data_IF_408002626120
#
_entry.id   IF_408002626120
#
_cell.length_a   1.000
_cell.length_b   1.000
_cell.length_c   1.000
_cell.angle_alpha   90.00
_cell.angle_beta   90.00
_cell.angle_gamma   90.00
#
_symmetry.space_group_name_H-M   'P 1'
#
loop_
_entity.id
_entity.type
_entity.pdbx_description
1 polymer ?
#
# COMPACT_ATOMS: atom_id res chain seq x y z
N UNK A 1 24.35 -21.29 -0.03
CA UNK A 1 23.56 -20.40 0.70
C UNK A 1 23.49 -21.28 1.95
N UNK A 2 23.28 -21.01 3.33
CA UNK A 2 23.42 -21.67 4.17
C UNK A 2 21.75 -22.20 4.42
N UNK A 3 21.19 -23.43 4.65
CA UNK A 3 19.61 -23.82 5.46
C UNK A 3 19.05 -22.53 6.24
N UNK A 4 17.96 -22.31 5.94
CA UNK A 4 17.25 -21.16 6.77
C UNK A 4 16.42 -21.80 7.76
N UNK A 5 16.60 -22.30 8.92
CA UNK A 5 15.07 -22.96 9.66
C UNK A 5 13.88 -21.33 9.68
N UNK A 6 12.52 -21.84 9.33
CA UNK A 6 11.85 -21.24 9.46
C UNK A 6 9.96 -21.89 10.28
N UNK A 7 9.15 -21.07 10.21
CA UNK A 7 8.17 -21.98 10.26
C UNK A 7 7.49 -21.80 9.10
N UNK A 8 6.01 -22.44 8.62
CA UNK A 8 5.57 -22.63 7.67
C UNK A 8 3.74 -23.09 7.98
N UNK A 9 3.11 -23.23 6.85
CA UNK A 9 1.72 -23.66 7.28
C UNK A 9 1.51 -25.34 6.69
N UNK A 10 1.28 -25.85 7.33
CA UNK A 10 0.98 -27.53 6.59
C UNK A 10 -0.15 -27.36 5.62
N UNK A 11 -0.34 -27.87 3.97
CA UNK A 11 -0.68 -27.29 3.19
C UNK A 11 -2.46 -27.98 3.42
N UNK A 12 -2.60 -29.07 4.54
CA UNK A 12 -3.91 -30.30 5.38
C UNK A 12 -4.51 -29.58 6.32
N UNK A 13 -3.70 -29.15 7.20
CA UNK A 13 -4.67 -28.72 8.51
C UNK A 13 -4.28 -27.33 8.96
N UNK A 14 -3.60 -26.57 7.56
CA UNK A 14 -3.39 -25.00 8.09
C UNK A 14 -2.36 -24.67 9.37
N UNK A 15 -2.10 -25.80 10.15
CA UNK A 15 -1.50 -25.45 11.42
C UNK A 15 0.18 -24.94 11.27
N UNK A 16 1.03 -24.02 11.98
CA UNK A 16 2.17 -23.97 11.99
C UNK A 16 3.10 -25.29 12.03
N UNK A 17 3.95 -25.37 11.29
CA UNK A 17 5.22 -26.24 11.36
C UNK A 17 6.23 -25.43 11.39
N UNK A 18 7.57 -26.37 11.61
CA UNK A 18 8.69 -25.95 11.53
C UNK A 18 9.09 -26.32 9.96
N UNK A 19 10.20 -25.97 9.35
CA UNK A 19 10.53 -25.91 7.98
C UNK A 19 11.78 -25.35 8.02
N UNK A 20 12.56 -25.93 6.72
CA UNK A 20 13.83 -25.32 6.31
C UNK A 20 14.05 -24.70 4.73
N UNK A 21 14.11 -23.87 4.69
CA UNK A 21 14.47 -23.27 3.82
C UNK A 21 15.94 -23.41 2.94
N UNK A 22 16.20 -24.76 1.98
CA UNK A 22 17.08 -25.05 1.20
C UNK A 22 17.05 -24.75 -0.69
N UNK A 23 18.70 -24.19 -1.12
CA UNK A 23 19.10 -23.76 -1.78
C UNK A 23 19.93 -24.56 -2.52
N UNK A 24 19.56 -25.54 -3.45
CA UNK A 24 19.90 -26.82 -4.41
C UNK A 24 20.50 -26.24 -6.13
N UNK A 25 21.24 -27.05 -6.25
CA UNK A 25 21.69 -26.89 -7.72
C UNK A 25 20.09 -26.74 -8.66
N UNK A 26 19.02 -27.39 -8.71
CA UNK A 26 17.98 -27.19 -8.93
C UNK A 26 16.94 -25.92 -9.01
N UNK A 27 17.31 -25.18 -7.77
CA UNK A 27 16.21 -23.85 -7.49
C UNK A 27 16.51 -24.01 -5.58
N UNK A 28 15.09 -23.37 -4.87
CA UNK A 28 14.85 -22.49 -3.89
C UNK A 28 13.63 -23.53 -3.30
N UNK A 29 13.55 -23.90 -2.52
CA UNK A 29 12.71 -25.16 -1.85
C UNK A 29 12.36 -25.08 -0.52
N UNK A 30 11.14 -25.49 0.18
CA UNK A 30 10.76 -25.17 1.47
C UNK A 30 10.50 -26.32 1.87
N UNK A 31 11.07 -27.28 2.69
CA UNK A 31 10.94 -28.33 3.54
C UNK A 31 10.55 -28.04 4.66
N UNK A 32 9.21 -28.72 4.82
CA UNK A 32 8.46 -29.28 6.43
C UNK A 32 8.07 -29.74 6.92
N UNK A 33 7.40 -29.96 7.95
CA UNK A 33 6.82 -31.44 8.21
C UNK A 33 5.77 -31.33 9.24
N UNK A 34 4.81 -31.91 8.76
CA UNK A 34 3.82 -31.64 10.03
C UNK A 34 3.75 -32.99 10.70
N UNK A 35 3.80 -32.91 12.31
CA UNK A 35 2.90 -34.53 12.57
C UNK A 35 1.99 -35.34 12.37
N UNK A 36 0.95 -34.62 11.67
CA UNK A 36 -0.44 -35.52 11.80
C UNK A 36 -0.05 -35.90 9.89
N UNK A 37 0.55 -35.15 8.71
CA UNK A 37 0.99 -34.97 7.42
C UNK A 37 1.85 -35.60 6.91
N UNK A 38 2.98 -35.57 7.55
CA UNK A 38 4.12 -36.10 6.98
C UNK A 38 4.73 -34.72 6.41
N UNK A 39 6.28 -35.43 6.12
CA UNK A 39 6.99 -34.18 5.44
C UNK A 39 6.51 -33.55 4.04
N UNK A 40 6.48 -32.44 3.71
CA UNK A 40 6.25 -31.81 2.18
C UNK A 40 7.21 -30.85 2.02
N UNK A 41 7.59 -30.74 0.23
CA UNK A 41 8.28 -30.13 -0.69
C UNK A 41 8.04 -29.40 -1.39
N UNK A 42 8.49 -27.65 -1.07
CA UNK A 42 7.76 -27.18 -2.30
C UNK A 42 8.78 -26.27 -2.92
N UNK A 43 8.50 -25.92 -4.02
CA UNK A 43 9.35 -25.15 -5.17
C UNK A 43 8.97 -24.17 -4.76
N UNK A 44 10.00 -22.90 -4.46
CA UNK A 44 9.64 -21.68 -3.99
C UNK A 44 10.39 -20.74 -5.42
N UNK A 45 11.53 -21.39 -5.68
CA UNK A 45 12.01 -20.44 -7.17
C UNK A 45 12.97 -21.44 -7.43
N UNK A 46 12.88 -21.72 -9.37
CA UNK A 46 14.05 -21.93 -9.67
C UNK A 46 15.00 -21.08 -10.69
N UNK A 47 15.04 -20.13 -10.48
CA UNK A 47 15.99 -18.94 -10.85
C UNK A 47 16.70 -18.63 -9.25
N UNK A 48 17.75 -19.43 -9.18
CA UNK A 48 18.65 -18.84 -8.17
C UNK A 48 18.94 -17.78 -8.21
N UNK A 49 19.43 -16.85 -8.95
CA UNK A 49 19.89 -15.70 -9.16
C UNK A 49 19.06 -14.69 -9.15
N UNK A 50 18.01 -14.94 -9.32
CA UNK A 50 16.73 -14.19 -9.18
C UNK A 50 16.53 -13.92 -8.23
N UNK A 51 16.02 -15.49 -7.13
CA UNK A 51 15.96 -15.65 -5.55
C UNK A 51 16.69 -14.70 -4.91
N UNK A 52 18.19 -14.91 -5.40
CA UNK A 52 18.93 -14.08 -4.40
C UNK A 52 19.02 -12.32 -4.69
N UNK A 53 18.78 -11.97 -5.82
CA UNK A 53 18.58 -10.77 -6.38
C UNK A 53 17.74 -9.96 -5.50
N UNK A 54 16.54 -10.47 -5.53
CA UNK A 54 15.14 -10.22 -4.64
C UNK A 54 15.04 -10.61 -3.37
N UNK A 55 16.45 -11.01 -2.59
CA UNK A 55 17.13 -11.69 -1.27
C UNK A 55 17.75 -9.95 -0.84
N UNK A 56 18.41 -9.99 -1.64
CA UNK A 56 19.75 -8.83 -1.44
C UNK A 56 18.73 -7.53 -1.46
N UNK A 57 18.07 -7.20 -2.31
CA UNK A 57 17.21 -6.28 -2.22
C UNK A 57 16.18 -5.47 -1.04
N UNK A 58 15.72 -6.48 -0.60
CA UNK A 58 14.90 -6.89 0.76
C UNK A 58 15.89 -6.92 1.63
N UNK A 59 16.85 -7.40 1.90
CA UNK A 59 18.06 -7.14 3.22
C UNK A 59 19.03 -6.13 3.49
N UNK A 60 18.97 -4.80 2.64
CA UNK A 60 19.49 -4.02 2.54
C UNK A 60 18.41 -2.59 2.58
N UNK A 61 17.74 -2.59 2.18
CA UNK A 61 16.37 -1.37 2.70
C UNK A 61 15.48 -2.37 3.55
N UNK A 62 15.75 -1.33 4.58
CA UNK A 62 14.63 -0.91 5.71
C UNK A 62 13.58 -0.46 4.85
N UNK A 63 12.45 -1.35 4.29
CA UNK A 63 11.00 -0.59 3.40
C UNK A 63 10.79 0.14 4.71
N UNK A 64 10.64 1.33 4.03
CA UNK A 64 10.00 2.92 4.55
C UNK A 64 8.84 2.10 5.24
N UNK A 65 8.44 1.87 6.50
CA UNK A 65 7.39 1.28 6.99
C UNK A 65 6.43 2.63 7.03
N UNK A 66 5.32 2.72 6.02
CA UNK A 66 4.29 4.14 5.54
C UNK A 66 3.67 3.78 6.86
N UNK A 67 3.18 5.01 7.82
CA UNK A 67 1.76 5.36 8.54
C UNK A 67 0.80 5.20 7.43
N UNK A 68 -0.05 3.93 8.12
CA UNK A 68 -1.37 4.55 7.19
C UNK A 68 -2.39 5.01 7.59
N UNK A 69 -2.78 5.44 7.39
CA UNK A 69 -4.31 6.40 8.41
C UNK A 69 -5.50 6.43 7.84
N UNK A 70 -6.52 6.51 7.99
CA UNK A 70 -8.14 6.41 7.40
C UNK A 70 -8.36 7.77 7.37
N UNK A 71 -8.74 8.51 6.13
CA UNK A 71 -9.26 9.69 6.70
C UNK A 71 -10.57 10.16 6.13
N UNK A 72 -11.28 9.35 5.79
CA UNK A 72 -12.88 8.97 5.55
C UNK A 72 -13.26 7.43 4.84
N UNK A 73 -14.48 7.76 5.84
CA UNK A 73 -15.17 6.05 5.37
C UNK A 73 -15.88 6.36 3.89
N UNK A 74 -16.11 7.48 3.11
CA UNK A 74 -17.10 7.82 1.98
C UNK A 74 -16.22 7.42 0.55
N UNK A 75 -16.92 6.95 -0.28
CA UNK A 75 -16.35 6.61 -2.21
C UNK A 75 -17.37 6.65 -2.55
N UNK A 76 -16.74 7.32 -4.02
CA UNK A 76 -17.37 7.41 -4.79
C UNK A 76 -18.00 6.72 -5.41
N UNK A 77 -17.85 5.18 -5.28
CA UNK A 77 -17.52 3.58 -6.10
C UNK A 77 -18.40 3.14 -4.84
N UNK A 78 -18.90 1.69 -6.02
CA UNK A 78 -19.81 0.79 -4.86
C UNK A 78 -19.00 -0.48 -5.35
N UNK A 79 -17.86 -0.94 -5.07
CA UNK A 79 -17.08 -2.44 -5.08
C UNK A 79 -18.11 -3.62 -5.00
N UNK A 80 -18.33 -4.49 -5.83
CA UNK A 80 -19.04 -5.49 -4.89
C UNK A 80 -18.25 -6.25 -3.83
N UNK A 81 -16.73 -6.41 -4.20
CA UNK A 81 -15.47 -6.76 -3.33
C UNK A 81 -14.81 -5.71 -2.62
N UNK A 82 -15.19 -4.49 -2.33
CA UNK A 82 -14.67 -3.83 -1.07
C UNK A 82 -14.83 -4.56 -0.02
N UNK A 83 -13.50 -4.43 0.75
CA UNK A 83 -13.75 -4.77 2.21
C UNK A 83 -13.97 -3.58 3.15
N UNK A 84 -14.00 -2.33 2.46
CA UNK A 84 -14.34 -1.09 3.30
C UNK A 84 -15.89 -1.00 4.10
N UNK A 85 -17.07 -1.23 2.92
CA UNK A 85 -17.84 -0.73 2.50
C UNK A 85 -18.31 0.41 3.03
N UNK A 86 -18.21 1.53 2.33
CA UNK A 86 -18.16 2.29 2.15
C UNK A 86 -19.90 3.26 2.79
N UNK A 87 -19.44 3.90 3.69
CA UNK A 87 -20.58 5.12 3.98
C UNK A 87 -20.82 6.27 4.21
N UNK A 88 -21.40 6.87 3.51
CA UNK A 88 -21.07 8.71 2.76
C UNK A 88 -22.60 8.91 3.58
N UNK A 89 -23.28 8.47 4.30
CA UNK A 89 -23.79 9.81 5.74
C UNK A 89 -22.88 10.10 6.81
N UNK A 90 -22.02 9.67 6.96
CA UNK A 90 -21.06 10.19 8.21
C UNK A 90 -20.29 11.55 7.97
N UNK A 91 -19.83 12.46 8.70
CA UNK A 91 -19.08 13.44 8.66
C UNK A 91 -17.41 12.55 8.65
N UNK A 92 -16.60 13.35 7.84
CA UNK A 92 -15.02 13.15 7.68
C UNK A 92 -14.78 13.44 8.85
N UNK A 93 -13.46 12.02 9.42
CA UNK A 93 -12.52 12.90 10.60
C UNK A 93 -12.06 14.32 10.52
N UNK A 94 -12.39 14.97 12.10
CA UNK A 94 -11.49 15.85 11.51
C UNK A 94 -9.82 16.06 11.17
N UNK A 95 -9.43 16.85 10.54
CA UNK A 95 -7.81 16.95 10.55
C UNK A 95 -6.66 16.85 11.56
N UNK A 96 -7.66 18.06 12.47
CA UNK A 96 -6.41 17.33 14.41
C UNK A 96 -6.56 15.85 14.18
N UNK A 97 -7.50 15.39 14.47
CA UNK A 97 -7.56 14.00 15.22
C UNK A 97 -6.99 13.05 13.78
N UNK A 98 -6.49 13.59 12.51
CA UNK A 98 -5.80 12.61 11.68
C UNK A 98 -4.30 12.81 12.29
N UNK A 99 -3.67 14.40 12.09
CA UNK A 99 -2.63 14.80 12.66
C UNK A 99 -1.92 13.90 14.11
N UNK A 100 -3.51 14.12 14.89
CA UNK A 100 -2.60 13.57 16.32
C UNK A 100 -2.73 12.17 16.17
N UNK A 101 -3.28 11.07 14.99
CA UNK A 101 -2.97 9.57 14.79
C UNK A 101 -1.94 9.64 14.17
N UNK A 102 -1.36 10.63 13.12
CA UNK A 102 -0.21 10.49 12.94
C UNK A 102 0.73 10.45 13.75
N UNK A 103 0.82 11.64 14.60
CA UNK A 103 1.90 12.01 15.30
C UNK A 103 2.49 11.06 16.59
N UNK A 104 1.24 10.10 16.84
CA UNK A 104 1.20 9.07 18.25
C UNK A 104 2.07 8.09 17.40
N UNK A 105 1.46 7.51 15.79
CA UNK A 105 2.30 6.26 15.39
C UNK A 105 3.34 6.79 14.63
N UNK A 106 3.77 7.93 14.74
CA UNK A 106 5.20 8.06 13.73
C UNK A 106 6.57 7.72 14.58
N UNK A 107 6.67 6.73 13.99
CA UNK A 107 8.58 6.28 14.72
C UNK A 107 9.76 6.85 13.51
N UNK A 108 10.82 6.59 14.18
CA UNK A 108 12.11 7.40 13.20
C UNK A 108 12.14 6.81 11.99
N UNK A 109 11.68 5.32 11.70
CA UNK A 109 11.81 4.43 10.37
C UNK A 109 10.19 4.81 9.26
N UNK A 110 9.49 5.35 9.80
CA UNK A 110 8.27 5.84 8.74
C UNK A 110 8.68 6.69 7.16
N UNK A 111 8.84 6.27 6.70
CA UNK A 111 9.00 6.63 5.29
C UNK A 111 8.21 7.29 4.37
N UNK A 112 6.96 7.44 4.57
CA UNK A 112 5.73 7.60 4.21
C UNK A 112 4.57 7.70 5.35
N UNK A 113 3.73 8.60 4.64
CA UNK A 113 2.58 8.63 5.63
C UNK A 113 1.56 8.50 4.25
N UNK A 114 0.46 7.47 4.66
CA UNK A 114 -0.18 6.73 3.53
C UNK A 114 -1.74 7.78 4.07
N UNK A 115 -2.48 8.15 2.95
CA UNK A 115 -3.33 8.31 3.49
C UNK A 115 -4.48 7.60 2.99
N UNK A 116 -5.54 6.50 2.98
CA UNK A 116 -6.17 5.73 2.91
C UNK A 116 -7.57 5.54 3.64
N UNK A 117 -8.73 4.66 3.68
CA UNK A 117 -10.10 4.65 4.03
C UNK A 117 -11.09 4.07 2.88
N UNK A 118 -11.57 4.22 2.84
CA UNK A 118 -12.71 4.24 1.43
C UNK A 118 -12.54 4.85 0.07
N UNK A 119 -12.57 5.83 -0.08
CA UNK A 119 -11.90 7.35 -0.97
C UNK A 119 -11.27 8.45 -0.41
N UNK A 120 -10.10 8.52 -0.13
CA UNK A 120 -9.49 9.99 0.34
C UNK A 120 -9.67 10.89 -0.94
N UNK A 121 -9.71 10.62 -1.83
CA UNK A 121 -10.25 12.36 -2.95
C UNK A 121 -11.31 12.39 -2.73
N UNK A 122 -11.99 11.72 -2.46
CA UNK A 122 -13.72 12.34 -2.18
C UNK A 122 -13.45 13.79 -1.05
N UNK A 123 -12.95 13.56 -0.01
CA UNK A 123 -12.83 15.21 0.55
C UNK A 123 -12.59 16.09 0.12
N UNK A 124 -13.32 17.17 0.53
CA UNK A 124 -12.94 18.20 -0.33
C UNK A 124 -12.06 19.22 0.58
N UNK A 125 -11.71 18.99 1.47
CA UNK A 125 -10.55 19.24 2.29
C UNK A 125 -9.53 18.70 2.44
N UNK A 126 -8.64 17.74 1.38
CA UNK A 126 -7.87 17.07 1.22
C UNK A 126 -6.92 17.32 0.89
N UNK A 127 -6.72 18.87 -0.11
CA UNK A 127 -5.39 19.68 -0.18
C UNK A 127 -4.95 20.01 1.36
N UNK A 128 -6.20 20.91 2.29
CA UNK A 128 -5.42 21.41 3.44
C UNK A 128 -5.11 20.42 4.48
N UNK A 129 -5.86 18.94 4.40
CA UNK A 129 -5.48 18.05 5.12
C UNK A 129 -3.37 17.77 4.87
N UNK A 130 -3.52 17.72 3.50
CA UNK A 130 -2.11 17.40 3.14
C UNK A 130 -1.35 18.20 3.49
N UNK A 131 -1.36 19.59 3.17
CA UNK A 131 -0.33 20.76 3.96
C UNK A 131 -0.67 20.62 5.43
N UNK A 132 -1.47 20.60 6.02
CA UNK A 132 -1.74 20.16 7.69
C UNK A 132 -0.50 18.70 7.92
N UNK A 133 -0.61 17.91 7.80
CA UNK A 133 0.64 17.23 7.26
C UNK A 133 1.93 17.35 7.36
N UNK A 134 2.41 18.01 5.96
CA UNK A 134 3.63 18.63 5.37
C UNK A 134 4.06 19.63 6.50
N UNK A 135 3.16 20.47 7.10
CA UNK A 135 3.76 21.51 8.55
C UNK A 135 3.84 20.81 9.78
N UNK A 136 3.13 19.50 10.27
CA UNK A 136 3.38 18.40 11.35
C UNK A 136 4.68 17.47 11.25
N UNK A 137 5.17 17.11 9.89
CA UNK A 137 6.20 16.68 9.30
C UNK A 137 7.38 17.75 9.52
N UNK A 138 7.65 18.67 8.92
CA UNK A 138 8.23 19.62 9.21
C UNK A 138 8.71 19.84 10.08
N UNK A 139 7.40 20.43 11.33
CA UNK A 139 7.52 20.29 12.71
C UNK A 139 8.07 19.16 13.53
N UNK A 140 8.37 17.92 13.08
CA UNK A 140 9.22 17.01 13.40
C UNK A 140 10.68 16.71 12.89
N UNK A 141 10.51 17.20 11.98
CA UNK A 141 12.40 16.99 11.36
C UNK A 141 12.63 15.94 10.76
N UNK A 142 10.82 15.46 10.38
CA UNK A 142 10.56 14.37 9.46
C UNK A 142 10.40 14.46 7.66
N UNK A 143 11.52 15.13 6.84
CA UNK A 143 10.79 14.88 5.43
C UNK A 143 10.51 13.39 4.61
N UNK A 144 9.17 13.64 4.90
CA UNK A 144 8.32 12.37 4.87
C UNK A 144 7.33 12.49 3.41
N UNK A 145 7.73 11.09 2.41
CA UNK A 145 6.29 11.32 1.52
C UNK A 145 4.98 11.31 1.98
N UNK A 146 4.26 11.75 1.41
CA UNK A 146 2.69 12.01 1.30
C UNK A 146 1.81 11.11 0.45
N UNK A 147 1.43 10.00 0.55
CA UNK A 147 0.84 8.86 -0.65
C UNK A 147 -0.63 8.69 -0.03
N UNK A 148 -1.45 9.05 -1.71
CA UNK A 148 -2.71 8.97 -1.38
C UNK A 148 -3.40 7.24 -2.05
N UNK A 149 -3.73 6.60 -1.31
CA UNK A 149 -3.73 5.09 -1.87
C UNK A 149 -5.62 5.68 -1.68
N UNK A 150 -5.83 5.57 -3.94
CA UNK A 150 -7.26 5.90 -4.26
C UNK A 150 -7.49 4.80 -5.50
N UNK A 151 -8.86 4.86 -5.29
CA UNK A 151 -9.68 4.17 -6.28
C UNK A 151 -9.02 5.05 -7.72
N UNK A 152 -8.64 6.24 -7.79
CA UNK A 152 -7.97 6.95 -9.13
C UNK A 152 -8.88 7.72 -9.99
N UNK A 153 -10.64 7.86 -9.72
CA UNK A 153 -11.54 8.09 -10.13
C UNK A 153 -11.44 9.74 -10.32
N UNK A 154 -11.36 10.77 -9.40
CA UNK A 154 -11.22 11.78 -9.50
C UNK A 154 -9.64 12.25 -9.77
N UNK A 155 -8.76 11.66 -9.97
CA UNK A 155 -7.69 12.79 -10.57
C UNK A 155 -7.95 12.65 -12.61
N UNK A 156 -8.77 12.31 -12.74
CA UNK A 156 -9.22 12.42 -13.93
C UNK A 156 -9.48 13.95 -14.26
N UNK A 157 -10.06 14.85 -13.11
CA UNK A 157 -9.96 16.68 -12.91
C UNK A 157 -8.10 17.29 -12.57
N UNK A 158 -7.97 17.66 -13.58
CA UNK A 158 -6.64 18.07 -13.70
C UNK A 158 -6.48 18.91 -12.58
N UNK A 159 -7.58 20.21 -12.42
CA UNK A 159 -7.50 20.92 -11.28
C UNK A 159 -7.54 20.72 -9.89
N UNK A 160 -8.09 19.16 -10.10
CA UNK A 160 -7.60 18.80 -8.50
C UNK A 160 -6.91 18.34 -8.09
N UNK A 161 -6.04 17.83 -9.17
CA UNK A 161 -4.34 16.90 -9.17
C UNK A 161 -3.83 17.90 -9.01
N UNK A 162 -3.86 19.32 -9.39
CA UNK A 162 -2.94 20.11 -9.13
C UNK A 162 -3.05 20.95 -7.85
N UNK A 163 -4.32 20.79 -7.18
CA UNK A 163 -4.53 21.24 -5.81
C UNK A 163 -3.95 20.79 -4.98
N UNK A 164 -3.84 19.46 -5.37
CA UNK A 164 -3.48 18.10 -4.32
C UNK A 164 -1.94 17.81 -4.21
N UNK A 165 -0.76 17.79 -5.45
CA UNK A 165 0.05 18.26 -5.46
C UNK A 165 0.53 19.64 -4.95
N UNK A 166 0.22 20.45 -5.51
CA UNK A 166 0.45 22.07 -4.48
C UNK A 166 0.38 21.87 -3.12
N UNK A 167 -0.72 20.85 -2.46
CA UNK A 167 -0.17 20.60 -0.91
C UNK A 167 0.34 20.07 -0.79
N UNK A 168 1.40 19.43 -1.61
CA UNK A 168 2.59 18.00 -1.26
C UNK A 168 2.21 16.90 -1.34
N UNK A 169 1.46 16.88 -1.72
CA UNK A 169 1.24 14.85 -2.48
C UNK A 169 2.58 14.97 -2.70
N UNK A 170 3.41 13.54 -2.94
CA UNK A 170 3.88 13.03 -3.37
C UNK A 170 4.10 11.74 -4.87
N UNK A 171 2.67 11.27 -3.97
CA UNK A 171 2.50 9.83 -4.46
C UNK A 171 1.31 9.39 -4.42
N UNK A 172 1.18 9.00 -5.47
CA UNK A 172 -0.19 7.76 -5.85
C UNK A 172 -0.13 6.90 -5.59
N UNK A 173 -1.23 5.72 -5.31
CA UNK A 173 -1.17 4.64 -5.22
C UNK A 173 -2.12 4.17 -5.98
N UNK A 174 -2.63 3.75 -7.08
CA UNK A 174 -3.90 3.73 -7.54
C UNK A 174 -4.38 2.02 -7.85
N UNK A 175 -5.51 1.64 -7.60
CA UNK A 175 -5.86 0.24 -7.77
C UNK A 175 -6.99 0.22 -8.88
N UNK A 176 -6.11 -0.41 -10.13
CA UNK A 176 -6.58 -0.70 -11.34
C UNK A 176 -7.93 -1.62 -11.48
N UNK A 177 -8.45 -2.18 -10.91
CA UNK A 177 -9.09 -3.35 -10.34
C UNK A 177 -10.37 -3.52 -11.19
N UNK A 178 -11.15 -2.35 -11.88
CA UNK A 178 -12.30 -2.03 -11.97
C UNK A 178 -12.94 -2.40 -13.98
N UNK A 179 -11.69 -2.79 -14.62
CA UNK A 179 -12.47 -2.50 -15.53
C UNK A 179 -13.15 -4.21 -15.86
N UNK A 180 -13.19 -4.80 -15.00
CA UNK A 180 -14.48 -6.24 -14.57
C UNK A 180 -15.65 -6.04 -14.25
N UNK A 181 -15.50 -4.76 -12.89
CA UNK A 181 -16.26 -4.49 -12.79
C UNK A 181 -17.37 -3.16 -12.74
N UNK A 182 -16.22 -1.81 -13.33
CA UNK A 182 -17.03 -0.37 -12.91
C UNK A 182 -17.18 -0.04 -14.02
N UNK A 183 -17.06 -0.87 -15.26
CA UNK A 183 -16.78 -0.32 -17.04
C UNK A 183 -16.03 0.21 -17.38
N UNK A 184 -15.87 0.70 -18.61
CA UNK A 184 -15.07 1.27 -19.31
C UNK A 184 -15.11 2.99 -19.09
N UNK A 185 -15.86 3.26 -18.79
CA UNK A 185 -15.56 4.90 -18.26
C UNK A 185 -15.33 5.23 -16.71
N UNK A 186 -14.87 3.75 -16.11
CA UNK A 186 -14.23 4.53 -14.62
C UNK A 186 -12.73 4.18 -15.65
N UNK A 187 -12.47 3.29 -16.37
CA UNK A 187 -10.85 3.17 -16.42
C UNK A 187 -10.78 3.90 -17.12
N UNK A 188 -11.03 4.70 -18.14
CA UNK A 188 -10.76 6.20 -18.93
C UNK A 188 -10.34 7.12 -17.98
N UNK A 189 -11.40 7.89 -17.06
CA UNK A 189 -10.97 8.06 -15.76
C UNK A 189 -9.95 8.14 -15.00
N UNK A 190 -9.26 7.05 -14.49
CA UNK A 190 -8.16 6.33 -14.30
C UNK A 190 -6.92 6.79 -14.89
N UNK A 191 -7.16 6.08 -16.27
CA UNK A 191 -6.07 6.47 -17.04
C UNK A 191 -5.44 7.94 -16.95
N UNK A 192 -6.62 8.78 -17.45
CA UNK A 192 -6.38 10.22 -17.39
C UNK A 192 -5.77 10.71 -16.11
N UNK A 193 -6.43 10.07 -15.19
CA UNK A 193 -5.81 10.45 -14.01
C UNK A 193 -4.84 10.06 -13.43
N UNK A 194 -4.09 9.10 -14.44
CA UNK A 194 -2.67 8.79 -14.18
C UNK A 194 -1.44 9.85 -15.12
N UNK A 195 -1.97 10.13 -15.97
CA UNK A 195 -1.51 10.95 -16.79
C UNK A 195 -1.65 12.48 -16.42
N UNK A 196 -2.65 13.17 -15.95
CA UNK A 196 -2.89 13.91 -14.94
C UNK A 196 -1.66 13.70 -13.89
N UNK A 197 -1.45 12.96 -12.65
CA UNK A 197 -0.42 12.90 -12.07
C UNK A 197 1.09 12.74 -12.38
N UNK A 198 1.32 12.42 -12.72
CA UNK A 198 2.33 12.08 -13.91
C UNK A 198 3.04 14.19 -14.21
N UNK A 199 1.77 14.34 -15.27
CA UNK A 199 2.23 15.73 -15.47
C UNK A 199 2.08 16.74 -14.64
N UNK A 200 1.75 16.54 -13.31
CA UNK A 200 1.69 17.66 -12.12
C UNK A 200 2.85 17.35 -11.11
N UNK A 201 4.10 16.13 -11.42
CA UNK A 201 4.78 15.77 -10.63
C UNK A 201 4.89 14.82 -9.51
N UNK A 202 3.54 14.02 -9.60
CA UNK A 202 3.34 13.69 -8.46
C UNK A 202 3.54 11.51 -9.13
N UNK A 203 3.98 11.24 -8.25
CA UNK A 203 4.79 9.50 -8.77
C UNK A 203 3.38 8.76 -8.55
N UNK A 204 3.22 8.03 -9.61
CA UNK A 204 2.12 7.05 -9.45
C UNK A 204 2.62 5.17 -9.70
N UNK A 205 2.06 4.98 -8.28
CA UNK A 205 2.38 3.36 -8.26
C UNK A 205 0.90 2.21 -8.42
#
# INVERSE_FOLDING_TARGET
>A
MEDIKTISLCEICYRHVPAVRETRDSGVYLYKTCPEHGSQCIEIERDINFYQQLHYDTMGYSIPQGIMVEVTDKCNLNCPHCYHKPDNKHSDKPIEQILQQIETKFDANAGAVILAGAEPTVRKDLPELVKSIKKLLHKLQRPTDVCILTNGVKLHDRAWVKEIAQAGTTMVMIGLNHHTYQGDVVHQKQLQGIDNCIKEGIFVY
#
